data_IF_401435111068
#
_entry.id   IF_401435111068
#
_cell.length_a   1.000
_cell.length_b   1.000
_cell.length_c   1.000
_cell.angle_alpha   90.00
_cell.angle_beta   90.00
_cell.angle_gamma   90.00
#
_symmetry.space_group_name_H-M   'P 1'
#
loop_
_entity.id
_entity.type
_entity.pdbx_description
1 polymer ?
#
# COMPACT_ATOMS: atom_id res chain seq x y z
N UNK A 1 15.62 -5.18 -20.32
CA UNK A 1 16.40 -6.09 -19.42
C UNK A 1 15.35 -6.67 -18.92
N UNK A 2 15.28 -7.83 -19.10
CA UNK A 2 13.76 -8.47 -17.78
C UNK A 2 14.38 -8.68 -16.60
N UNK A 3 13.85 -8.15 -15.70
CA UNK A 3 13.39 -8.75 -14.20
C UNK A 3 12.38 -9.72 -13.97
N UNK A 4 12.19 -10.92 -13.60
CA UNK A 4 11.59 -11.74 -13.49
C UNK A 4 10.12 -11.83 -12.66
N UNK A 5 9.95 -10.01 -12.80
CA UNK A 5 8.62 -9.85 -12.06
C UNK A 5 7.99 -8.50 -12.93
N UNK A 6 8.67 -8.18 -13.77
CA UNK A 6 8.38 -7.12 -14.42
C UNK A 6 8.60 -7.02 -15.89
N UNK A 7 8.24 -6.44 -17.04
CA UNK A 7 8.78 -5.76 -18.45
C UNK A 7 8.23 -4.37 -17.97
N UNK A 8 9.79 -3.63 -18.33
CA UNK A 8 9.94 -1.91 -18.15
C UNK A 8 10.33 -1.86 -19.77
N UNK A 9 9.42 -0.61 -20.31
CA UNK A 9 9.66 0.34 -21.06
C UNK A 9 10.89 1.29 -20.74
N UNK A 10 11.63 1.13 -21.55
CA UNK A 10 12.70 1.51 -21.09
C UNK A 10 12.98 3.55 -21.47
N UNK A 11 11.79 3.86 -21.75
CA UNK A 11 11.54 5.11 -22.15
C UNK A 11 9.86 5.54 -21.48
N UNK A 12 9.36 4.93 -20.84
CA UNK A 12 8.32 4.95 -19.88
C UNK A 12 8.58 4.86 -18.41
N UNK A 13 7.71 5.13 -17.16
CA UNK A 13 7.11 4.89 -16.10
C UNK A 13 6.60 3.67 -16.13
N UNK A 14 5.72 3.07 -17.04
CA UNK A 14 4.61 1.95 -17.15
C UNK A 14 5.53 0.53 -17.03
N UNK A 15 5.24 -0.17 -16.47
CA UNK A 15 4.92 -1.56 -16.50
C UNK A 15 4.31 -2.43 -16.95
N UNK A 16 4.60 -3.59 -17.24
CA UNK A 16 3.98 -4.79 -17.12
C UNK A 16 4.13 -5.66 -16.04
N UNK A 17 3.24 -5.73 -15.36
CA UNK A 17 2.83 -6.79 -14.15
C UNK A 17 2.17 -7.99 -14.43
N UNK A 18 2.90 -9.11 -14.08
CA UNK A 18 2.23 -10.35 -14.18
C UNK A 18 1.05 -10.92 -13.48
N UNK A 19 -0.25 -11.39 -13.60
CA UNK A 19 -0.71 -11.43 -12.57
C UNK A 19 -0.96 -12.44 -11.57
N UNK A 20 -0.03 -13.49 -11.77
CA UNK A 20 0.45 -14.54 -10.94
C UNK A 20 1.44 -14.08 -10.01
N UNK A 21 2.41 -13.02 -10.10
CA UNK A 21 2.94 -12.42 -9.18
C UNK A 21 2.55 -11.21 -8.20
N UNK A 22 1.30 -10.76 -8.77
CA UNK A 22 0.63 -10.10 -8.29
C UNK A 22 -0.62 -10.71 -7.06
N UNK A 23 -1.38 -12.14 -7.20
CA UNK A 23 -1.84 -12.66 -6.65
C UNK A 23 -0.89 -13.51 -5.80
N UNK A 24 0.29 -13.70 -5.87
CA UNK A 24 1.31 -14.51 -4.55
C UNK A 24 1.54 -13.48 -4.06
N UNK A 25 1.67 -12.30 -4.36
CA UNK A 25 2.47 -11.11 -3.65
C UNK A 25 1.53 -10.17 -2.42
N UNK A 26 -0.14 -10.87 -3.02
CA UNK A 26 -1.24 -10.63 -2.08
C UNK A 26 -1.11 -11.71 -0.91
N UNK A 27 -1.60 -12.62 -1.67
CA UNK A 27 -1.52 -13.79 -0.87
C UNK A 27 -0.38 -13.33 0.17
N UNK A 28 0.75 -13.49 0.27
CA UNK A 28 1.58 -13.17 1.35
C UNK A 28 1.76 -11.68 2.08
N UNK A 29 0.98 -10.70 1.57
CA UNK A 29 0.75 -9.65 2.67
C UNK A 29 -0.19 -10.45 3.25
N UNK A 30 -1.20 -10.43 2.83
CA UNK A 30 -2.68 -11.52 3.85
C UNK A 30 -1.77 -12.28 4.97
N UNK A 31 -1.41 -13.22 4.51
CA UNK A 31 -0.31 -14.22 5.24
C UNK A 31 0.38 -12.96 6.74
N UNK A 32 1.41 -12.27 6.07
CA UNK A 32 2.07 -11.27 6.83
C UNK A 32 1.37 -10.44 8.21
N UNK A 33 -0.02 -10.42 7.46
CA UNK A 33 -0.92 -9.23 8.48
C UNK A 33 -1.14 -10.48 9.18
N UNK A 34 -1.79 -11.66 9.22
CA UNK A 34 -2.07 -12.62 9.91
C UNK A 34 -1.72 -13.08 11.08
N UNK A 35 0.29 -13.28 10.90
CA UNK A 35 1.04 -13.93 11.95
C UNK A 35 1.41 -12.33 12.34
N UNK A 36 1.72 -10.89 12.24
CA UNK A 36 1.26 -10.16 12.97
C UNK A 36 0.42 -9.81 13.59
N UNK A 37 -0.53 -10.13 13.39
CA UNK A 37 -1.57 -10.22 14.49
C UNK A 37 -2.35 -11.00 15.32
N UNK A 38 -1.00 -12.30 15.26
CA UNK A 38 -1.19 -13.18 16.41
C UNK A 38 0.02 -12.68 16.80
N UNK A 39 0.72 -12.68 17.13
CA UNK A 39 2.30 -11.87 17.46
C UNK A 39 2.05 -10.58 18.01
N UNK A 40 1.09 -9.73 17.81
CA UNK A 40 0.67 -8.08 18.30
C UNK A 40 -0.26 -8.65 19.42
N UNK A 41 -1.19 -9.99 19.25
CA UNK A 41 -2.38 -10.19 20.42
C UNK A 41 -1.52 -9.70 22.06
N UNK A 42 -1.00 -10.40 22.46
CA UNK A 42 -0.34 -10.09 23.53
C UNK A 42 0.31 -9.07 23.87
N UNK A 43 0.32 -7.60 23.22
CA UNK A 43 1.08 -6.91 23.61
C UNK A 43 0.18 -5.62 24.11
N UNK A 44 0.53 -5.21 25.27
CA UNK A 44 -0.60 -4.26 25.46
C UNK A 44 -1.51 -3.12 25.22
N UNK A 45 -0.69 -2.79 24.45
CA UNK A 45 -1.08 -1.47 23.28
C UNK A 45 -0.88 -1.75 22.04
N UNK A 46 -1.85 -1.71 20.96
CA UNK A 46 -1.43 -1.25 19.73
C UNK A 46 -2.33 -0.54 18.90
N UNK A 47 -1.72 0.54 17.75
CA UNK A 47 -2.48 1.68 17.42
C UNK A 47 -2.55 0.61 15.81
N UNK A 48 -3.55 0.46 15.18
CA UNK A 48 -3.82 0.54 14.02
C UNK A 48 -3.74 1.55 13.18
N UNK A 49 -3.25 1.99 12.16
CA UNK A 49 -2.83 2.82 11.23
C UNK A 49 -3.64 2.53 9.60
N UNK A 50 -3.92 3.24 9.01
CA UNK A 50 -4.13 2.84 7.68
C UNK A 50 -3.34 4.46 6.57
N UNK A 51 -3.37 3.78 5.41
CA UNK A 51 -2.51 4.82 4.80
C UNK A 51 -3.73 5.75 4.09
N UNK A 52 -4.98 5.50 4.17
CA UNK A 52 -6.34 6.39 3.80
C UNK A 52 -6.58 7.24 4.76
N UNK A 53 -6.30 7.17 5.90
CA UNK A 53 -6.50 7.76 6.79
C UNK A 53 -5.95 8.89 6.88
N UNK A 54 -4.21 7.85 7.05
CA UNK A 54 -3.01 9.27 7.28
C UNK A 54 -3.51 9.98 5.61
N UNK A 55 -4.06 9.79 4.81
CA UNK A 55 -4.01 10.66 3.59
C UNK A 55 -5.37 11.96 3.95
N UNK A 56 -5.90 11.28 4.23
CA UNK A 56 -7.13 11.97 3.78
C UNK A 56 -7.43 12.87 5.60
N UNK A 57 -6.91 12.75 6.75
CA UNK A 57 -6.75 13.61 7.97
C UNK A 57 -5.60 12.92 8.87
N UNK A 58 -4.65 13.72 7.62
CA UNK A 58 -3.41 13.51 8.22
C UNK A 58 -2.45 14.04 9.50
N UNK A 59 -3.10 15.20 10.12
CA UNK A 59 -3.02 15.88 11.23
C UNK A 59 -3.74 14.94 12.50
N UNK A 60 -4.71 14.49 12.61
CA UNK A 60 -5.72 14.06 13.30
C UNK A 60 -5.12 12.36 13.56
N UNK A 61 -4.32 11.91 12.49
CA UNK A 61 -3.42 11.09 12.50
C UNK A 61 -2.32 10.97 13.39
N UNK A 62 -1.41 12.15 12.96
CA UNK A 62 -0.60 12.45 14.04
C UNK A 62 -0.55 12.77 14.93
N UNK A 63 -1.73 13.13 15.44
CA UNK A 63 -1.99 13.44 16.84
C UNK A 63 -2.31 12.34 17.71
N UNK A 64 -2.71 11.42 17.15
CA UNK A 64 -3.26 10.38 17.56
C UNK A 64 -2.01 9.16 17.74
N UNK A 65 -1.05 9.37 16.72
CA UNK A 65 0.19 8.78 16.82
C UNK A 65 0.91 9.32 18.14
N UNK A 66 1.51 10.41 18.21
CA UNK A 66 2.12 11.28 19.12
C UNK A 66 1.07 11.41 20.30
N UNK A 67 0.20 10.51 20.81
CA UNK A 67 -0.96 10.68 21.85
C UNK A 67 -0.35 9.14 22.05
N UNK A 68 -0.29 8.13 21.51
CA UNK A 68 -0.42 6.73 21.63
C UNK A 68 1.22 6.63 22.33
N UNK A 69 1.85 7.30 21.54
CA UNK A 69 3.32 7.17 21.89
C UNK A 69 4.15 7.98 22.93
N UNK A 70 2.97 8.61 23.79
CA UNK A 70 2.90 9.35 25.06
C UNK A 70 3.97 10.62 24.97
N UNK A 71 4.21 11.17 23.14
CA UNK A 71 5.41 12.20 23.32
C UNK A 71 4.33 13.16 23.32
N UNK A 72 5.11 14.90 23.67
CA UNK A 72 4.82 16.57 23.14
C UNK A 72 3.96 16.40 22.28
N UNK A 73 2.49 16.62 21.72
CA UNK A 73 1.93 17.15 20.89
C UNK A 73 2.88 18.10 19.53
N UNK A 74 3.28 17.82 18.50
CA UNK A 74 4.10 18.61 17.65
C UNK A 74 2.94 18.66 16.47
N UNK A 75 3.59 19.31 15.34
CA UNK A 75 3.46 19.59 13.97
C UNK A 75 4.53 18.87 13.57
N UNK A 76 3.92 17.62 12.58
CA UNK A 76 4.91 16.79 11.74
C UNK A 76 4.65 17.70 10.56
N UNK A 77 6.18 17.72 9.76
CA UNK A 77 5.31 18.00 8.57
C UNK A 77 6.74 16.79 7.72
N UNK A 78 6.41 16.65 6.57
CA UNK A 78 7.53 16.20 5.66
C UNK A 78 7.52 16.42 4.65
N UNK A 79 8.95 16.51 4.19
CA UNK A 79 9.72 17.06 2.58
C UNK A 79 9.52 16.18 1.96
N UNK A 80 8.64 14.77 1.66
CA UNK A 80 8.86 13.87 1.03
C UNK A 80 7.77 14.21 0.11
N UNK A 81 7.78 13.62 -0.97
CA UNK A 81 6.12 13.82 -2.17
C UNK A 81 6.11 12.30 -2.57
N UNK A 82 4.59 12.37 -2.88
CA UNK A 82 4.21 11.18 -3.61
C UNK A 82 5.22 10.43 -4.70
N UNK A 83 5.91 9.63 -4.96
CA UNK A 83 6.43 8.92 -5.84
C UNK A 83 6.10 8.65 -7.14
N UNK A 84 4.80 8.51 -7.00
CA UNK A 84 4.02 8.00 -8.22
C UNK A 84 2.89 8.20 -8.03
N UNK A 85 2.69 9.79 -8.27
CA UNK A 85 1.07 10.44 -8.16
C UNK A 85 0.31 10.10 -9.30
N UNK A 86 0.77 9.69 -10.53
CA UNK A 86 -0.32 9.32 -11.85
C UNK A 86 -1.19 7.68 -11.74
N UNK A 87 -2.39 7.93 -11.90
CA UNK A 87 -3.35 6.60 -11.53
C UNK A 87 -2.42 5.73 -11.96
N UNK A 88 -2.89 4.18 -11.19
CA UNK A 88 -2.65 3.31 -12.03
C UNK A 88 -2.25 2.74 -12.92
N UNK A 89 -3.61 2.72 -13.68
CA UNK A 89 -4.49 3.06 -15.29
C UNK A 89 -2.98 3.58 -15.93
N UNK A 90 -2.32 4.69 -16.09
CA UNK A 90 -1.55 5.09 -16.68
C UNK A 90 0.06 4.38 -16.46
N UNK A 91 0.02 4.03 -15.15
CA UNK A 91 1.20 2.74 -14.90
C UNK A 91 1.26 1.23 -15.11
N UNK A 92 0.12 0.89 -15.32
CA UNK A 92 -0.16 -0.58 -15.38
C UNK A 92 -0.16 -0.61 -17.27
N UNK A 93 0.24 -0.98 -17.78
CA UNK A 93 0.72 -1.59 -19.41
C UNK A 93 -0.67 -2.28 -19.39
N UNK A 94 -0.76 -3.27 -18.77
CA UNK A 94 -1.66 -4.15 -18.81
C UNK A 94 -3.19 -4.04 -17.68
N UNK A 95 -3.35 -2.82 -17.50
CA UNK A 95 -4.11 -2.65 -16.49
C UNK A 95 -5.32 -3.24 -16.39
N UNK A 96 -6.70 -3.34 -17.39
CA UNK A 96 -7.28 -4.12 -17.65
C UNK A 96 -7.66 -5.57 -17.12
N UNK A 97 -6.15 -6.20 -17.41
CA UNK A 97 -6.32 -7.56 -17.55
C UNK A 97 -6.21 -7.61 -16.01
N UNK A 98 -5.38 -7.04 -15.31
CA UNK A 98 -5.11 -6.96 -13.96
C UNK A 98 -6.34 -6.61 -13.12
N UNK A 99 -7.59 -5.49 -13.47
CA UNK A 99 -8.51 -4.95 -13.17
C UNK A 99 -9.32 -6.41 -13.24
N UNK A 100 -9.50 -7.33 -14.55
CA UNK A 100 -10.88 -8.44 -14.19
C UNK A 100 -10.36 -9.56 -13.47
N UNK A 101 -8.89 -9.79 -13.16
CA UNK A 101 -8.40 -11.05 -12.65
C UNK A 101 -8.66 -10.49 -10.63
N UNK A 102 -8.72 -8.67 -10.59
CA UNK A 102 -9.00 -8.70 -9.30
C UNK A 102 -10.40 -8.60 -8.79
N UNK A 103 -11.40 -8.71 -9.98
CA UNK A 103 -13.13 -8.41 -9.76
C UNK A 103 -13.55 -9.13 -8.99
N UNK A 104 -14.34 -8.49 -7.81
CA UNK A 104 -15.06 -9.52 -6.46
C UNK A 104 -14.18 -9.88 -5.74
N UNK A 105 -12.30 -9.90 -5.49
CA UNK A 105 -11.31 -9.65 -4.55
C UNK A 105 -11.69 -8.96 -3.65
N UNK A 106 -11.03 -9.29 -2.82
CA UNK A 106 -10.97 -8.09 -1.26
C UNK A 106 -9.95 -6.71 -2.27
N UNK A 107 -9.23 -7.02 -2.77
CA UNK A 107 -7.89 -5.95 -3.92
C UNK A 107 -8.63 -5.33 -4.67
N UNK A 108 -10.09 -5.35 -5.57
CA UNK A 108 -10.59 -4.84 -6.27
C UNK A 108 -10.77 -3.32 -6.21
N UNK A 109 -10.78 -2.44 -4.88
CA UNK A 109 -10.86 -1.14 -4.29
C UNK A 109 -9.52 -0.56 -4.57
N UNK A 110 -8.21 -1.29 -4.65
CA UNK A 110 -7.26 -0.84 -4.68
C UNK A 110 -6.75 -0.22 -5.48
N UNK A 111 -7.19 -0.78 -6.85
CA UNK A 111 -7.26 -0.14 -8.37
C UNK A 111 -6.94 0.97 -8.53
N UNK A 112 -7.89 2.32 -8.26
CA UNK A 112 -8.43 3.49 -8.38
C UNK A 112 -7.03 4.24 -8.47
#
# INVERSE_FOLDING_TARGET
MSNGKYRQDTKSKAIELLPEVLLQRMGHIEHLQQVFARQLKDYPAVLSISYEALQATPEEEFARIQKFLGVRPQALYSLLKKQNPEPLSQLLLNYAEIQQELQGSAWEGFLE
#
